data_IF_263857663208
#
_entry.id   IF_263857663208
#
_cell.length_a   1.000
_cell.length_b   1.000
_cell.length_c   1.000
_cell.angle_alpha   90.00
_cell.angle_beta   90.00
_cell.angle_gamma   90.00
#
_symmetry.space_group_name_H-M   'P 1'
#
loop_
_entity.id
_entity.type
_entity.pdbx_description
1 polymer ?
#
# COMPACT_ATOMS: atom_id res chain seq x y z
N UNK A 1 4.05 -18.83 24.14
CA UNK A 1 4.06 -19.89 23.14
C UNK A 1 4.40 -19.27 22.21
N UNK A 2 4.97 -20.42 21.26
CA UNK A 2 5.66 -20.28 19.86
C UNK A 2 5.12 -19.61 19.28
N UNK A 3 5.68 -18.60 18.57
CA UNK A 3 5.38 -17.90 17.05
C UNK A 3 6.06 -18.47 16.30
N UNK A 4 5.27 -19.70 15.81
CA UNK A 4 5.85 -20.71 14.37
C UNK A 4 5.04 -19.76 13.24
N UNK A 5 6.54 -18.79 12.62
CA UNK A 5 6.13 -18.16 11.64
C UNK A 5 6.13 -19.33 10.86
N UNK A 6 4.67 -19.08 9.96
CA UNK A 6 4.55 -20.36 8.85
C UNK A 6 4.91 -19.63 7.70
N UNK A 7 5.99 -19.99 7.37
CA UNK A 7 7.01 -19.89 6.03
C UNK A 7 6.42 -20.82 5.22
N UNK A 8 5.96 -19.77 3.65
CA UNK A 8 5.67 -20.80 3.46
C UNK A 8 6.70 -21.71 2.83
N UNK A 9 6.95 -23.18 2.35
CA UNK A 9 7.91 -23.86 1.55
C UNK A 9 8.13 -23.19 0.00
N UNK A 10 9.36 -23.13 0.01
CA UNK A 10 10.01 -22.72 -1.58
C UNK A 10 8.93 -22.85 -2.84
N UNK A 11 8.68 -24.47 -3.00
CA UNK A 11 7.18 -24.87 -3.91
C UNK A 11 5.63 -23.84 -3.59
N UNK A 12 5.35 -23.88 -2.62
CA UNK A 12 4.37 -22.91 -1.99
C UNK A 12 4.45 -21.47 -2.86
N UNK A 13 5.65 -21.04 -2.10
CA UNK A 13 6.08 -19.80 -2.71
C UNK A 13 6.33 -19.24 -4.12
N UNK A 14 6.53 -20.11 -5.04
CA UNK A 14 6.75 -20.49 -6.46
C UNK A 14 4.93 -20.57 -6.73
N UNK A 15 4.16 -21.44 -6.38
CA UNK A 15 3.39 -21.24 -6.97
C UNK A 15 2.09 -20.17 -6.55
N UNK A 16 2.15 -19.54 -4.99
CA UNK A 16 1.88 -18.33 -4.98
C UNK A 16 2.78 -16.92 -5.93
N UNK A 17 3.79 -16.93 -6.29
CA UNK A 17 4.08 -16.10 -7.47
C UNK A 17 3.69 -16.26 -8.44
N UNK A 18 3.79 -17.43 -8.91
CA UNK A 18 2.92 -17.97 -10.06
C UNK A 18 1.43 -17.69 -10.56
N UNK A 19 0.87 -17.78 -9.47
CA UNK A 19 -0.16 -17.11 -9.55
C UNK A 19 -0.26 -15.60 -9.50
N UNK A 20 0.25 -14.84 -9.02
CA UNK A 20 0.34 -13.73 -8.56
C UNK A 20 0.70 -12.71 -9.79
N UNK A 21 1.83 -13.37 -10.90
CA UNK A 21 2.24 -13.05 -12.27
C UNK A 21 1.28 -13.13 -12.76
N UNK A 22 0.34 -14.34 -13.12
CA UNK A 22 -0.20 -14.57 -13.96
C UNK A 22 -1.88 -13.32 -14.23
N UNK A 23 -1.87 -13.28 -13.19
CA UNK A 23 -3.01 -12.33 -12.49
C UNK A 23 -2.54 -10.93 -12.72
N UNK A 24 -1.42 -10.50 -12.05
CA UNK A 24 -0.80 -8.80 -12.29
C UNK A 24 -0.91 -8.63 -13.79
N UNK A 25 -0.02 -9.69 -14.19
CA UNK A 25 -0.10 -9.54 -16.17
C UNK A 25 -1.45 -9.35 -16.83
N UNK A 26 -2.42 -10.11 -16.61
CA UNK A 26 -3.85 -10.08 -16.79
C UNK A 26 -4.08 -8.58 -16.40
N UNK A 27 -3.76 -7.60 -15.22
CA UNK A 27 -4.58 -6.54 -14.62
C UNK A 27 -6.16 -7.21 -14.35
N UNK A 28 -6.23 -8.41 -13.69
CA UNK A 28 -7.09 -9.03 -12.69
C UNK A 28 -7.69 -8.16 -11.49
N UNK A 29 -8.69 -8.13 -11.35
CA UNK A 29 -8.75 -7.08 -9.96
C UNK A 29 -8.82 -8.24 -8.62
N UNK A 30 -7.35 -7.74 -7.80
CA UNK A 30 -7.38 -8.54 -6.85
C UNK A 30 -8.47 -8.82 -5.89
N UNK A 31 -9.75 -7.66 -5.29
CA UNK A 31 -10.43 -7.92 -4.71
C UNK A 31 -11.47 -8.86 -5.22
N UNK A 32 -11.18 -9.20 -6.70
CA UNK A 32 -12.13 -10.24 -7.01
C UNK A 32 -11.68 -11.75 -6.77
N UNK A 33 -10.09 -11.88 -6.23
CA UNK A 33 -9.72 -13.14 -5.87
C UNK A 33 -9.44 -13.09 -4.60
N UNK A 34 -9.58 -11.94 -3.68
CA UNK A 34 -10.07 -11.90 -2.19
C UNK A 34 -11.32 -12.19 -1.46
N UNK A 35 -12.29 -12.10 -2.94
CA UNK A 35 -13.85 -12.91 -2.67
C UNK A 35 -13.56 -15.02 -2.62
N UNK A 36 -12.58 -14.97 -3.63
CA UNK A 36 -12.18 -16.40 -3.62
C UNK A 36 -11.97 -17.12 -2.01
N UNK A 37 -10.87 -15.99 -1.76
CA UNK A 37 -10.13 -16.44 -0.64
C UNK A 37 -11.17 -16.39 0.46
N UNK A 38 -11.92 -15.77 0.65
CA UNK A 38 -12.81 -15.63 1.70
C UNK A 38 -13.48 -16.87 2.01
N UNK A 39 -14.39 -17.00 0.58
CA UNK A 39 -15.28 -18.71 0.25
C UNK A 39 -13.98 -20.01 0.89
N UNK A 40 -13.03 -20.13 0.34
CA UNK A 40 -12.06 -20.98 0.93
C UNK A 40 -11.76 -21.05 2.16
N UNK A 41 -12.03 -19.97 2.84
CA UNK A 41 -11.43 -19.52 4.22
C UNK A 41 -13.01 -20.33 5.04
N UNK A 42 -14.14 -19.47 4.78
CA UNK A 42 -15.37 -20.08 5.87
C UNK A 42 -15.57 -21.91 4.94
N UNK A 43 -15.02 -22.46 4.07
CA UNK A 43 -15.23 -23.70 4.05
C UNK A 43 -14.37 -24.71 4.87
N UNK A 44 -12.95 -23.71 4.82
CA UNK A 44 -11.83 -24.86 5.31
C UNK A 44 -11.93 -25.93 6.51
N UNK A 45 -12.83 -26.01 7.25
CA UNK A 45 -13.27 -27.05 8.08
C UNK A 45 -14.07 -27.96 7.50
N UNK A 46 -14.30 -27.98 6.33
CA UNK A 46 -15.07 -29.16 5.54
C UNK A 46 -13.80 -30.00 5.29
N UNK A 47 -14.27 -31.40 4.84
CA UNK A 47 -13.23 -32.58 4.30
C UNK A 47 -12.75 -32.41 2.91
N UNK A 48 -13.72 -31.73 1.88
CA UNK A 48 -13.96 -31.49 0.69
C UNK A 48 -13.82 -30.15 0.35
N UNK A 49 -13.32 -29.27 1.12
CA UNK A 49 -12.73 -27.98 1.05
C UNK A 49 -12.10 -27.29 -0.37
N UNK A 50 -11.36 -28.22 -1.05
CA UNK A 50 -10.95 -28.00 -1.98
C UNK A 50 -11.32 -28.33 -2.91
N UNK A 51 -12.16 -28.73 -3.28
CA UNK A 51 -13.42 -29.77 -4.49
C UNK A 51 -14.64 -28.67 -4.02
N UNK A 52 -14.51 -27.86 -2.71
CA UNK A 52 -16.25 -26.53 -2.86
C UNK A 52 -15.01 -25.82 -3.35
N UNK A 53 -14.21 -25.53 -3.48
CA UNK A 53 -13.89 -23.87 -4.58
C UNK A 53 -13.56 -24.11 -5.72
N UNK A 54 -12.92 -25.36 -6.23
CA UNK A 54 -12.97 -25.34 -7.24
C UNK A 54 -14.46 -25.57 -7.87
N UNK A 55 -15.39 -26.22 -7.36
CA UNK A 55 -16.83 -25.41 -7.75
C UNK A 55 -17.08 -23.94 -7.67
N UNK A 56 -16.63 -23.29 -6.97
CA UNK A 56 -17.25 -22.24 -6.26
C UNK A 56 -16.96 -21.38 -7.67
N UNK A 57 -15.18 -21.53 -7.86
CA UNK A 57 -14.63 -20.52 -8.96
C UNK A 57 -14.81 -21.22 -9.84
N UNK A 58 -16.09 -22.39 -10.64
CA UNK A 58 -16.53 -22.75 -11.81
C UNK A 58 -17.99 -22.07 -11.87
N UNK A 59 -18.31 -21.66 -10.70
CA UNK A 59 -19.69 -21.73 -10.54
C UNK A 59 -20.58 -19.38 -10.57
N UNK A 60 -18.83 -18.93 -10.15
CA UNK A 60 -18.79 -17.32 -10.74
C UNK A 60 -18.25 -17.15 -12.07
N UNK A 61 -18.08 -18.15 -13.07
CA UNK A 61 -18.05 -18.05 -14.46
C UNK A 61 -18.90 -17.92 -15.04
N UNK A 62 -20.01 -18.73 -14.29
CA UNK A 62 -21.03 -18.91 -15.03
C UNK A 62 -22.41 -18.32 -14.56
N UNK A 63 -22.43 -17.48 -13.15
CA UNK A 63 -23.41 -16.61 -13.10
C UNK A 63 -23.42 -15.05 -13.47
N UNK A 64 -24.87 -14.97 -14.13
CA UNK A 64 -24.32 -13.77 -14.68
C UNK A 64 -24.80 -12.45 -13.80
N UNK A 65 -25.07 -12.49 -12.73
CA UNK A 65 -25.47 -11.84 -11.59
C UNK A 65 -24.85 -11.03 -10.90
N UNK A 66 -23.37 -11.47 -10.77
CA UNK A 66 -22.81 -11.53 -9.66
C UNK A 66 -21.61 -10.06 -10.66
N UNK A 67 -21.89 -9.57 -11.81
CA UNK A 67 -21.05 -9.13 -12.35
C UNK A 67 -20.99 -7.09 -12.02
N UNK A 68 -20.00 -6.87 -11.62
CA UNK A 68 -20.23 -5.38 -11.16
C UNK A 68 -19.65 -4.47 -12.32
N UNK A 69 -19.21 -4.88 -13.28
CA UNK A 69 -18.41 -4.51 -14.64
C UNK A 69 -18.73 -5.60 -15.36
N UNK A 70 -18.71 -5.00 -16.87
CA UNK A 70 -18.09 -5.69 -18.36
C UNK A 70 -17.16 -6.76 -18.10
N UNK A 71 -15.89 -6.57 -17.39
CA UNK A 71 -14.87 -7.25 -17.17
C UNK A 71 -14.62 -8.25 -15.89
N UNK A 72 -15.75 -8.55 -14.74
CA UNK A 72 -16.10 -9.18 -13.97
C UNK A 72 -15.96 -10.66 -14.97
N UNK A 73 -16.75 -11.22 -15.62
CA UNK A 73 -16.89 -12.40 -15.85
C UNK A 73 -15.24 -12.82 -16.69
N UNK A 74 -14.48 -11.86 -17.32
CA UNK A 74 -13.13 -12.47 -18.02
C UNK A 74 -12.25 -12.44 -16.47
N UNK A 75 -12.45 -11.70 -15.64
CA UNK A 75 -11.36 -11.97 -14.49
C UNK A 75 -11.94 -13.11 -13.59
N UNK A 76 -13.07 -13.54 -13.18
CA UNK A 76 -13.51 -15.15 -12.48
C UNK A 76 -13.11 -16.29 -13.93
N UNK A 77 -13.16 -16.07 -15.18
CA UNK A 77 -12.61 -17.20 -16.02
C UNK A 77 -11.26 -17.21 -15.69
N UNK A 78 -10.25 -16.10 -15.93
CA UNK A 78 -8.53 -16.44 -15.93
C UNK A 78 -8.31 -16.68 -14.18
N UNK A 79 -9.46 -16.17 -13.17
CA UNK A 79 -9.35 -16.76 -11.40
C UNK A 79 -9.38 -18.35 -11.52
N UNK A 80 -10.48 -19.07 -12.42
CA UNK A 80 -10.66 -20.34 -12.01
C UNK A 80 -9.35 -21.03 -12.81
N UNK A 81 -9.31 -20.20 -13.81
CA UNK A 81 -7.81 -21.24 -14.92
C UNK A 81 -6.48 -21.19 -14.15
N UNK A 82 -6.51 -19.70 -13.94
CA UNK A 82 -5.37 -20.01 -12.24
C UNK A 82 -5.27 -20.59 -11.53
N UNK A 83 -6.28 -20.80 -10.95
CA UNK A 83 -6.39 -21.60 -9.88
C UNK A 83 -6.38 -23.21 -9.93
N UNK A 84 -6.90 -23.64 -10.90
CA UNK A 84 -6.62 -25.31 -11.47
C UNK A 84 -5.72 -24.89 -11.77
N UNK A 85 -4.98 -24.50 -12.38
CA UNK A 85 -3.33 -24.51 -13.13
C UNK A 85 -2.56 -24.97 -11.70
N UNK A 86 -2.71 -24.22 -10.88
CA UNK A 86 -1.69 -23.96 -9.71
C UNK A 86 -1.71 -24.44 -8.16
N UNK A 87 -3.43 -25.06 -8.28
CA UNK A 87 -3.51 -25.60 -6.84
C UNK A 87 -4.54 -26.82 -6.79
N UNK A 88 -4.91 -27.57 -8.45
CA UNK A 88 -5.66 -28.59 -8.49
C UNK A 88 -4.87 -29.99 -7.74
N UNK A 89 -3.21 -30.04 -7.97
CA UNK A 89 -2.62 -30.97 -6.96
C UNK A 89 -2.75 -30.72 -5.73
N UNK A 90 -3.68 -29.49 -4.95
CA UNK A 90 -3.19 -29.18 -3.55
C UNK A 90 -5.07 -29.33 -2.70
N UNK A 91 -5.83 -29.99 -3.76
CA UNK A 91 -7.41 -30.16 -3.51
C UNK A 91 -7.40 -30.46 -2.42
N UNK A 92 -6.81 -31.53 -1.91
CA UNK A 92 -7.12 -32.35 -0.40
C UNK A 92 -5.76 -31.75 1.02
N UNK A 93 -5.37 -30.41 0.44
CA UNK A 93 -4.65 -29.67 1.44
C UNK A 93 -4.96 -27.95 1.28
N UNK A 94 -6.22 -27.91 1.56
CA UNK A 94 -7.17 -26.47 2.01
C UNK A 94 -6.40 -25.65 2.79
N UNK A 95 -5.84 -25.75 3.60
CA UNK A 95 -5.31 -24.61 4.52
C UNK A 95 -4.01 -24.59 3.70
N UNK A 96 -3.18 -25.24 3.15
CA UNK A 96 -1.94 -24.74 1.66
C UNK A 96 -2.39 -23.83 0.77
N UNK A 97 -3.28 -24.50 0.34
CA UNK A 97 -3.89 -23.89 -1.05
C UNK A 97 -4.35 -22.56 -0.35
N UNK A 98 -4.91 -22.14 1.27
CA UNK A 98 -5.27 -20.60 1.47
C UNK A 98 -4.29 -19.78 2.12
N UNK A 99 -3.29 -20.46 2.33
CA UNK A 99 -1.81 -19.89 2.48
C UNK A 99 -1.39 -19.28 1.01
N UNK A 100 -1.29 -20.35 0.44
CA UNK A 100 -1.04 -19.75 -0.75
C UNK A 100 -1.21 -18.49 -1.53
N UNK A 101 -2.44 -18.85 -1.88
CA UNK A 101 -3.65 -17.91 -2.09
C UNK A 101 -3.27 -16.21 -1.48
N UNK A 102 -3.71 -16.61 -0.37
CA UNK A 102 -3.05 -15.24 0.58
C UNK A 102 -1.71 -14.45 0.42
N UNK A 103 -0.88 -15.25 -0.05
CA UNK A 103 0.60 -14.64 -0.65
C UNK A 103 0.50 -13.77 -1.66
N UNK A 104 0.04 -14.74 -2.56
CA UNK A 104 -0.49 -14.53 -4.36
C UNK A 104 -1.69 -12.99 -4.30
N UNK A 105 -2.31 -13.01 -3.37
CA UNK A 105 -2.91 -11.76 -3.23
C UNK A 105 -2.40 -10.69 -2.36
N UNK A 106 -1.30 -10.78 -1.86
CA UNK A 106 -0.03 -9.51 -1.43
C UNK A 106 0.89 -9.29 -2.50
N UNK A 107 1.39 -10.11 -3.21
CA UNK A 107 1.61 -10.32 -4.41
C UNK A 107 1.56 -9.51 -5.31
N UNK A 108 0.08 -10.18 -5.84
CA UNK A 108 -0.47 -9.59 -7.34
C UNK A 108 -0.68 -8.11 -6.56
N UNK A 109 -1.27 -7.61 -5.94
CA UNK A 109 -1.11 -6.06 -5.57
C UNK A 109 0.30 -5.36 -5.19
N UNK A 110 1.43 -6.15 -5.30
CA UNK A 110 2.61 -5.56 -5.39
C UNK A 110 3.07 -5.16 -6.36
N UNK A 111 2.96 -6.17 -7.63
CA UNK A 111 3.34 -6.55 -8.94
C UNK A 111 2.51 -5.24 -9.47
N UNK A 112 0.86 -4.88 -9.40
CA UNK A 112 0.34 -4.23 -10.01
C UNK A 112 0.55 -2.40 -9.54
N UNK A 113 1.17 -2.30 -8.42
CA UNK A 113 1.48 -0.94 -7.76
C UNK A 113 2.89 -0.28 -8.14
N UNK A 114 3.59 -1.58 -7.98
CA UNK A 114 5.31 -1.42 -7.47
C UNK A 114 5.57 -1.78 -9.34
N UNK A 115 5.02 -2.42 -10.03
CA UNK A 115 5.79 -3.03 -11.45
C UNK A 115 5.76 -4.82 -10.83
N UNK A 116 6.03 -5.39 -12.10
CA UNK A 116 6.13 -6.96 -12.03
C UNK A 116 7.84 -6.42 -12.01
N UNK A 117 8.25 -7.68 -10.91
CA UNK A 117 9.69 -7.45 -10.84
C UNK A 117 10.20 -8.95 -11.74
N UNK A 118 10.77 -8.07 -12.84
CA UNK A 118 11.60 -9.05 -13.78
C UNK A 118 13.30 -9.41 -13.17
N UNK A 119 12.94 -10.51 -12.26
CA UNK A 119 14.61 -10.71 -12.19
C UNK A 119 15.50 -10.37 -10.77
N UNK A 120 15.24 -9.41 -10.84
CA UNK A 120 16.10 -8.56 -9.66
C UNK A 120 15.38 -8.35 -8.42
N UNK A 121 15.65 -9.17 -7.29
CA UNK A 121 15.74 -8.52 -5.65
C UNK A 121 16.82 -7.52 -5.24
N UNK A 122 15.15 -6.36 -5.24
CA UNK A 122 15.85 -4.71 -4.81
C UNK A 122 17.38 -4.87 -3.39
N UNK A 123 18.65 -4.71 -3.71
CA UNK A 123 19.31 -4.84 -2.47
C UNK A 123 18.98 -4.11 -1.35
N UNK A 124 18.83 -4.34 -0.04
CA UNK A 124 18.54 -3.68 0.95
C UNK A 124 19.34 -2.28 0.84
N UNK A 125 18.76 -1.14 0.96
CA UNK A 125 19.31 0.29 0.83
C UNK A 125 20.54 0.26 2.33
N UNK A 126 21.68 0.23 1.48
CA UNK A 126 22.72 -0.13 2.59
C UNK A 126 22.57 1.48 3.51
N UNK A 127 22.86 1.03 4.79
CA UNK A 127 22.46 1.97 5.76
C UNK A 127 23.51 2.69 6.13
N UNK A 128 24.46 2.75 5.70
CA UNK A 128 25.97 3.34 6.07
C UNK A 128 25.90 4.36 4.55
N UNK A 129 25.49 4.94 3.69
CA UNK A 129 26.47 5.87 2.51
C UNK A 129 26.71 7.19 3.07
N UNK A 130 28.03 6.71 3.41
CA UNK A 130 28.74 8.16 3.79
C UNK A 130 29.81 7.77 4.43
N UNK A 131 30.86 7.54 4.11
CA UNK A 131 32.67 8.91 4.21
C UNK A 131 33.30 8.87 2.93
N UNK A 132 33.69 9.87 2.55
CA UNK A 132 34.94 9.81 1.49
C UNK A 132 36.04 9.58 2.72
N UNK A 133 37.15 9.29 1.96
CA UNK A 133 38.16 8.43 2.55
C UNK A 133 39.37 10.60 2.42
N UNK A 134 39.48 10.77 3.76
CA UNK A 134 40.56 12.06 3.88
C UNK A 134 42.37 11.20 4.24
N UNK A 135 42.95 11.84 3.72
CA UNK A 135 44.29 11.64 3.49
C UNK A 135 44.95 12.37 2.26
N UNK A 136 46.14 14.01 2.83
CA UNK A 136 47.02 13.62 3.70
C UNK A 136 47.86 14.84 4.26
N UNK A 137 48.30 15.33 5.05
CA UNK A 137 49.38 16.69 5.17
C UNK A 137 48.72 18.04 5.12
N UNK A 138 49.23 18.83 5.87
CA UNK A 138 50.44 19.04 6.80
C UNK A 138 50.96 20.50 7.32
N UNK A 139 51.38 20.63 8.45
CA UNK A 139 51.66 21.74 9.17
C UNK A 139 51.76 22.84 8.47
N UNK A 140 51.20 24.04 9.60
CA UNK A 140 52.64 24.91 10.25
C UNK A 140 51.58 26.00 10.84
N UNK A 141 52.30 26.88 12.20
CA UNK A 141 52.13 27.77 13.08
C UNK A 141 52.71 29.20 12.38
N UNK A 142 52.48 30.46 12.93
CA UNK A 142 52.15 30.57 14.63
C UNK A 142 51.01 32.10 14.19
N UNK A 143 50.50 32.21 16.04
CA UNK A 143 49.87 33.54 16.73
C UNK A 143 50.73 35.08 16.21
N UNK A 144 50.17 36.07 16.51
CA UNK A 144 49.16 36.66 17.55
C UNK A 144 48.04 37.30 17.12
N UNK A 145 47.24 38.07 17.59
CA UNK A 145 47.17 38.21 19.08
C UNK A 145 45.52 38.98 19.59
N UNK A 146 45.20 40.50 19.82
CA UNK A 146 44.05 40.65 20.73
C UNK A 146 43.31 40.73 20.64
N UNK A 147 41.78 41.08 21.22
CA UNK A 147 41.44 41.61 22.27
C UNK A 147 39.76 41.12 23.06
N UNK A 148 40.15 41.07 24.20
CA UNK A 148 38.66 41.02 24.88
C UNK A 148 38.15 42.46 25.68
N UNK A 149 36.99 43.03 25.75
CA UNK A 149 36.21 42.26 26.30
C UNK A 149 34.39 41.78 26.41
N UNK A 150 33.80 40.70 27.07
CA UNK A 150 32.46 41.12 27.60
C UNK A 150 31.04 41.56 26.71
N UNK A 151 30.45 41.46 26.55
CA UNK A 151 28.90 41.52 27.10
C UNK A 151 27.84 40.42 26.32
N UNK A 152 26.52 40.56 27.26
CA UNK A 152 25.32 39.79 26.95
C UNK A 152 24.52 41.03 27.54
N UNK A 153 23.30 41.44 27.55
CA UNK A 153 22.30 40.46 26.72
C UNK A 153 21.25 41.13 25.40
N UNK A 154 20.45 40.13 25.68
CA UNK A 154 18.93 40.27 24.32
C UNK A 154 18.57 41.42 23.08
N UNK A 155 18.39 40.68 22.31
CA UNK A 155 17.21 41.32 21.69
C UNK A 155 17.03 42.11 20.83
N UNK A 156 16.57 42.16 19.33
CA UNK A 156 16.07 41.72 18.39
C UNK A 156 16.21 42.24 16.87
N UNK A 157 14.92 41.42 16.12
CA UNK A 157 15.23 41.82 15.08
C UNK A 157 15.93 41.02 13.88
N UNK A 158 15.73 39.97 13.23
CA UNK A 158 15.92 39.78 11.52
C UNK A 158 14.88 38.59 10.63
N UNK A 159 14.43 38.83 9.55
CA UNK A 159 13.86 38.15 9.17
C UNK A 159 14.84 36.93 8.59
N UNK A 160 14.38 35.19 8.10
CA UNK A 160 14.54 35.02 7.00
C UNK A 160 13.59 34.93 6.15
N UNK A 161 13.36 35.74 5.14
CA UNK A 161 13.93 35.11 3.73
C UNK A 161 12.89 33.49 3.19
N UNK A 162 12.87 33.81 2.29
CA UNK A 162 12.38 32.59 1.28
C UNK A 162 13.00 31.84 0.35
N UNK A 163 13.61 30.77 0.93
CA UNK A 163 13.92 30.02 0.81
C UNK A 163 14.05 28.38 1.19
N UNK A 164 12.98 27.53 1.17
CA UNK A 164 12.57 26.27 1.63
C UNK A 164 12.38 25.24 0.42
N UNK A 165 13.85 24.36 -0.47
CA UNK A 165 13.44 23.74 -1.17
C UNK A 165 12.76 22.60 -1.17
N UNK A 166 12.46 21.58 -2.23
CA UNK A 166 11.35 20.66 -2.43
C UNK A 166 11.84 19.82 -1.45
N UNK A 167 11.58 19.85 -0.52
CA UNK A 167 11.60 18.59 0.70
C UNK A 167 10.55 17.37 0.85
N UNK A 168 10.75 16.63 0.08
CA UNK A 168 9.75 14.91 -0.14
C UNK A 168 9.53 14.40 1.22
N UNK A 169 8.68 15.65 1.88
CA UNK A 169 8.29 15.01 3.46
C UNK A 169 7.69 13.83 3.40
N UNK A 170 7.97 12.79 3.81
CA UNK A 170 7.39 11.17 4.75
C UNK A 170 6.52 11.66 6.10
N UNK A 171 5.45 12.60 5.56
CA UNK A 171 4.84 13.13 7.03
C UNK A 171 4.10 11.52 7.35
N UNK A 172 4.95 11.37 7.88
CA UNK A 172 3.90 10.61 9.10
C UNK A 172 2.66 11.07 9.79
N UNK A 173 1.55 11.03 8.85
CA UNK A 173 -0.13 11.28 9.70
C UNK A 173 -0.21 10.54 10.60
N UNK A 174 -0.85 11.51 12.12
CA UNK A 174 -1.58 11.00 13.20
C UNK A 174 -2.91 11.29 13.33
N UNK A 175 -3.36 10.31 14.09
CA UNK A 175 -4.58 10.27 14.38
C UNK A 175 -4.84 11.43 15.14
N UNK A 176 -6.16 11.72 14.74
CA UNK A 176 -6.67 13.32 15.28
C UNK A 176 -5.85 14.54 14.64
N UNK A 177 -5.14 14.23 13.63
CA UNK A 177 -4.26 15.46 12.72
C UNK A 177 -5.17 16.00 11.73
N UNK A 178 -5.26 17.46 12.14
CA UNK A 178 -5.72 18.04 10.98
C UNK A 178 -5.07 18.57 9.77
N UNK A 179 -5.71 18.08 8.57
CA UNK A 179 -4.72 18.61 7.14
C UNK A 179 -5.74 19.20 6.43
N UNK A 180 -5.49 20.29 5.55
CA UNK A 180 -5.97 20.84 4.31
C UNK A 180 -5.62 20.24 3.36
N UNK A 181 -7.25 19.62 2.53
CA UNK A 181 -7.67 18.84 1.52
C UNK A 181 -8.41 19.41 0.50
N UNK A 182 -8.46 19.32 -0.80
CA UNK A 182 -9.03 19.88 -1.92
C UNK A 182 -9.74 18.95 -2.29
N UNK A 183 -11.33 18.99 -2.62
CA UNK A 183 -11.93 18.50 -3.53
C UNK A 183 -12.06 17.94 -4.60
N UNK A 184 -11.74 17.11 -5.22
CA UNK A 184 -11.06 16.73 -6.23
C UNK A 184 -12.04 16.28 -7.66
N UNK A 185 -13.43 14.85 -6.73
CA UNK A 185 -14.19 14.44 -7.73
C UNK A 185 -15.41 14.15 -6.71
N UNK A 186 -16.89 14.41 -7.10
CA UNK A 186 -17.68 14.13 -6.30
C UNK A 186 -19.02 12.77 -7.25
N UNK A 187 -19.36 11.97 -6.28
CA UNK A 187 -20.18 11.08 -7.17
C UNK A 187 -20.93 10.66 -6.35
N UNK A 188 -22.39 10.93 -6.58
CA UNK A 188 -23.08 11.01 -5.60
C UNK A 188 -23.14 11.42 -3.79
N UNK A 189 -23.04 10.28 -3.43
CA UNK A 189 -22.77 10.41 -1.98
C UNK A 189 -20.37 10.49 -1.73
N UNK A 190 -20.09 9.75 -3.18
CA UNK A 190 -19.34 9.73 -2.42
C UNK A 190 -18.13 11.05 -3.07
N UNK A 191 -16.35 11.26 -1.89
CA UNK A 191 -16.13 12.98 -2.27
C UNK A 191 -14.41 12.42 -2.56
N UNK A 192 -13.93 12.65 -3.43
CA UNK A 192 -12.43 12.64 -3.32
C UNK A 192 -11.84 13.90 -3.02
N UNK A 193 -11.31 13.61 -2.17
CA UNK A 193 -10.49 14.44 -1.24
C UNK A 193 -8.57 14.34 -1.47
N UNK A 194 -7.94 15.25 -2.22
CA UNK A 194 -6.54 15.09 -2.24
C UNK A 194 -5.82 16.22 -1.02
N UNK A 195 -5.41 15.55 -0.18
CA UNK A 195 -4.03 16.48 0.93
C UNK A 195 -3.31 17.27 0.24
N UNK A 196 -3.59 18.66 0.55
CA UNK A 196 -2.35 19.33 -0.32
C UNK A 196 -1.20 19.26 -0.03
N UNK A 197 -0.60 19.56 -0.99
CA UNK A 197 0.80 19.42 -0.20
C UNK A 197 1.57 17.55 -0.92
N UNK A 198 -0.10 16.76 -0.91
CA UNK A 198 0.41 15.54 -1.18
C UNK A 198 0.07 14.63 -2.27
N UNK A 199 0.37 13.54 -2.55
CA UNK A 199 -0.06 13.07 -3.47
C UNK A 199 -1.60 11.67 -3.48
N UNK A 200 -1.50 12.37 -2.28
CA UNK A 200 -2.81 11.46 -1.42
C UNK A 200 -3.91 11.61 -2.06
N UNK A 201 -4.95 11.03 -2.51
CA UNK A 201 -6.47 10.94 -3.09
C UNK A 201 -7.03 9.85 -2.03
N UNK A 202 -8.01 10.10 -1.39
CA UNK A 202 -9.10 9.61 -0.88
C UNK A 202 -9.78 9.86 -0.64
N UNK A 203 -11.24 8.42 -1.38
CA UNK A 203 -12.30 8.62 -1.58
C UNK A 203 -13.44 8.24 -0.27
N UNK A 204 -14.22 8.55 -0.09
CA UNK A 204 -15.33 8.24 0.91
C UNK A 204 -16.66 8.77 1.30
N UNK A 205 -17.42 8.26 1.53
CA UNK A 205 -18.65 8.32 1.38
C UNK A 205 -19.18 9.15 2.50
N UNK A 206 -19.56 10.40 2.25
CA UNK A 206 -20.37 11.48 2.95
C UNK A 206 -21.25 12.35 2.98
N UNK A 207 -22.71 11.12 3.49
CA UNK A 207 -23.98 10.89 2.63
C UNK A 207 -24.75 12.14 3.31
N UNK A 208 -24.10 12.90 4.15
CA UNK A 208 -24.65 13.97 4.89
C UNK A 208 -24.08 15.56 4.05
N UNK A 209 -22.54 15.13 3.63
CA UNK A 209 -22.23 17.15 3.58
C UNK A 209 -21.75 16.97 2.00
N UNK A 210 -21.83 15.63 1.11
CA UNK A 210 -21.77 16.00 -0.27
C UNK A 210 -22.10 16.47 -0.98
N UNK A 211 -24.00 16.69 -0.65
CA UNK A 211 -24.67 18.07 -0.99
C UNK A 211 -24.46 19.05 -1.12
N UNK A 212 -23.32 19.36 -0.70
CA UNK A 212 -22.89 21.09 0.06
C UNK A 212 -21.20 21.15 -0.04
N UNK A 213 -20.73 20.17 -1.26
CA UNK A 213 -19.75 20.76 -1.36
C UNK A 213 -19.51 20.84 -2.98
N UNK A 214 -18.16 21.39 -3.27
CA UNK A 214 -17.88 21.54 -4.36
C UNK A 214 -16.76 21.11 -5.07
N UNK A 215 -16.24 20.46 -6.44
CA UNK A 215 -15.27 20.11 -6.84
C UNK A 215 -14.22 21.53 -6.82
N UNK A 216 -12.86 21.22 -6.22
CA UNK A 216 -11.97 22.48 -6.80
C UNK A 216 -12.32 23.59 -5.09
N UNK A 217 -13.00 22.94 -3.91
CA UNK A 217 -13.31 23.39 -3.26
C UNK A 217 -11.73 22.92 -1.83
N UNK A 218 -11.48 24.08 -1.02
CA UNK A 218 -10.53 23.35 -0.19
C UNK A 218 -11.13 23.33 0.83
N UNK A 219 -10.99 22.22 2.06
CA UNK A 219 -11.75 21.96 3.57
C UNK A 219 -10.68 21.32 4.19
N UNK A 220 -11.46 21.53 5.41
CA UNK A 220 -10.03 20.77 6.32
C UNK A 220 -10.62 19.17 7.08
N UNK A 221 -9.87 18.78 7.25
CA UNK A 221 -10.00 17.29 7.87
C UNK A 221 -9.15 16.81 8.73
N UNK A 222 -9.96 15.84 9.21
CA UNK A 222 -9.39 15.18 10.51
C UNK A 222 -9.08 13.87 10.60
N UNK A 223 -7.46 13.49 10.27
CA UNK A 223 -7.58 11.86 10.43
C UNK A 223 -8.33 11.15 11.38
N UNK A 224 -9.10 10.20 11.10
CA UNK A 224 -9.72 9.14 11.84
C UNK A 224 -8.57 7.57 11.84
N UNK A 225 -8.01 7.59 10.93
CA UNK A 225 -7.78 5.90 10.83
C UNK A 225 -6.75 5.83 9.91
N UNK A 226 -5.49 5.23 10.34
CA UNK A 226 -4.33 5.32 9.35
C UNK A 226 -3.93 3.59 9.32
N UNK A 227 -3.53 3.33 8.10
CA UNK A 227 -2.94 1.74 7.17
C UNK A 227 -1.43 1.69 8.26
N UNK A 228 -1.27 0.30 8.66
CA UNK A 228 0.28 0.08 8.73
C UNK A 228 1.08 0.48 8.42
N UNK A 229 1.14 0.87 7.26
CA UNK A 229 1.91 1.69 6.08
C UNK A 229 2.10 3.14 6.37
N UNK A 230 1.35 3.62 7.52
CA UNK A 230 1.19 5.28 7.94
C UNK A 230 0.83 5.99 7.18
N UNK A 231 0.23 5.74 6.22
CA UNK A 231 -0.88 6.48 4.87
C UNK A 231 -2.72 6.43 5.43
N UNK A 232 -3.00 7.56 5.11
CA UNK A 232 -4.30 8.00 6.00
C UNK A 232 -5.36 6.90 4.98
N UNK A 233 -6.02 6.25 6.19
CA UNK A 233 -7.34 5.20 5.71
C UNK A 233 -8.44 5.68 5.55
N UNK A 234 -8.71 6.63 6.54
CA UNK A 234 -10.27 7.39 6.68
C UNK A 234 -9.84 8.93 7.21
N UNK A 235 -10.50 9.54 6.64
CA UNK A 235 -10.69 11.28 7.25
C UNK A 235 -12.16 11.53 7.80
N UNK A 236 -12.43 12.50 8.63
CA UNK A 236 -13.50 13.23 9.04
C UNK A 236 -13.31 14.91 8.31
N UNK A 237 -14.70 15.21 7.42
CA UNK A 237 -14.34 16.70 7.30
C UNK A 237 -15.18 16.88 8.75
N UNK A 238 -14.47 18.40 8.97
CA UNK A 238 -14.69 19.69 10.01
C UNK A 238 -15.81 20.54 9.16
#
# INVERSE_FOLDING_TARGET
MLSDSVDLSPQSWDLAHGIAMTLAKERVDVDELSKCIAYLRSVAHHPDAGSRFFRFTGELVRETGLHRSNETPRYYRLIDQTCKKYLQSLQDRPAEMLQILGWAARLARYYKDGGVPIGEIPSPPDPNGGRPTHSRGGEAKPQPEALRPKEQPEQKQAQPQVENAAASTKARFKIGQHLKASITNIKGNEVTFQIVNTNIKLTQKEPKRAGSLTVGQEVEVEVLDLREDGRVRRVRLL
#
